data_IF_078110676729
#
_entry.id   IF_078110676729
#
_cell.length_a   1.000
_cell.length_b   1.000
_cell.length_c   1.000
_cell.angle_alpha   90.00
_cell.angle_beta   90.00
_cell.angle_gamma   90.00
#
_symmetry.space_group_name_H-M   'P 1'
#
loop_
_entity.id
_entity.type
_entity.pdbx_description
1 polymer ?
#
# COMPACT_ATOMS: atom_id res chain seq x y z
N UNK A 1 -14.18 7.91 -0.04
CA UNK A 1 -14.30 8.86 0.34
C UNK A 1 -15.62 9.74 0.15
N UNK A 2 -15.44 9.91 -1.44
CA UNK A 2 -16.32 10.82 -1.95
C UNK A 2 -17.84 10.20 -1.93
N UNK A 3 -18.42 9.26 -2.01
CA UNK A 3 -19.40 8.29 -2.25
C UNK A 3 -20.25 8.36 -0.50
N UNK A 4 -19.20 8.57 0.11
CA UNK A 4 -19.41 8.41 1.74
C UNK A 4 -20.09 10.09 2.21
N UNK A 5 -19.01 11.01 1.39
CA UNK A 5 -19.29 12.49 1.93
C UNK A 5 -21.00 12.71 1.04
N UNK A 6 -21.11 12.07 -0.51
CA UNK A 6 -22.37 12.36 -1.12
C UNK A 6 -23.62 11.63 -0.51
N UNK A 7 -23.25 10.76 0.12
CA UNK A 7 -24.28 10.23 0.80
C UNK A 7 -24.66 10.47 2.13
N UNK A 8 -23.87 11.27 2.46
CA UNK A 8 -24.06 12.15 3.92
C UNK A 8 -23.79 11.42 5.11
N UNK A 9 -23.12 10.24 4.91
CA UNK A 9 -22.98 9.50 6.13
C UNK A 9 -21.57 9.70 7.22
N UNK A 10 -21.91 9.93 8.32
CA UNK A 10 -20.89 10.32 9.56
C UNK A 10 -20.73 9.32 10.56
N UNK A 11 -21.47 8.16 10.39
CA UNK A 11 -20.97 6.61 11.36
C UNK A 11 -19.96 5.76 11.03
N UNK A 12 -19.16 6.13 9.62
CA UNK A 12 -18.05 5.59 8.85
C UNK A 12 -16.63 5.80 9.63
N UNK A 13 -16.44 5.61 10.37
CA UNK A 13 -14.76 5.88 11.04
C UNK A 13 -13.16 5.55 10.26
N UNK A 14 -13.58 4.18 9.70
CA UNK A 14 -12.57 3.43 9.31
C UNK A 14 -12.20 3.46 7.77
N UNK A 15 -11.79 3.53 6.85
CA UNK A 15 -11.40 2.86 6.07
C UNK A 15 -10.45 2.13 5.47
N UNK A 16 -10.19 0.90 5.31
CA UNK A 16 -8.86 0.48 4.77
C UNK A 16 -8.79 0.04 3.46
N UNK A 17 -7.55 0.27 2.91
CA UNK A 17 -6.98 -0.57 1.04
C UNK A 17 -5.77 -1.53 1.19
N UNK A 18 -5.58 -1.51 0.04
CA UNK A 18 -4.15 -2.14 -0.07
C UNK A 18 -3.95 -1.86 -1.14
N UNK A 19 -2.33 -1.62 -1.31
CA UNK A 19 -1.29 -1.24 -2.10
C UNK A 19 -0.48 0.06 -1.57
N UNK A 20 -0.92 1.07 -2.27
CA UNK A 20 -0.12 2.46 -1.66
C UNK A 20 0.33 2.84 -2.94
N UNK A 21 0.31 4.34 -3.43
CA UNK A 21 0.62 5.02 -4.37
C UNK A 21 0.23 6.45 -3.62
N UNK A 22 1.04 7.48 -3.92
CA UNK A 22 1.73 9.06 -3.38
C UNK A 22 0.10 9.70 -3.57
N UNK A 23 -1.15 9.50 -4.66
CA UNK A 23 -2.22 10.25 -4.35
C UNK A 23 -2.68 9.18 -3.09
N UNK A 24 -2.87 7.97 -3.11
CA UNK A 24 -3.12 7.67 -2.00
C UNK A 24 -2.95 7.63 -0.15
N UNK A 25 -1.75 8.21 -0.23
CA UNK A 25 -0.65 8.47 0.85
C UNK A 25 -1.28 10.41 1.26
N UNK A 26 -1.54 11.06 -0.20
CA UNK A 26 -1.87 12.38 0.55
C UNK A 26 -3.47 12.65 0.73
N UNK A 27 -4.26 11.74 0.38
CA UNK A 27 -5.49 11.16 1.02
C UNK A 27 -5.70 10.87 2.64
N UNK A 28 -4.72 9.47 3.34
CA UNK A 28 -4.54 9.61 4.21
C UNK A 28 -4.11 10.86 5.07
N UNK A 29 -2.93 11.41 4.70
CA UNK A 29 -2.39 12.87 5.18
C UNK A 29 -3.90 14.10 5.52
N UNK A 30 -4.58 14.06 4.25
CA UNK A 30 -5.44 15.05 4.60
C UNK A 30 -6.68 14.95 4.97
N UNK A 31 -7.13 13.58 5.28
CA UNK A 31 -8.11 13.62 6.39
C UNK A 31 -8.52 13.01 7.54
N UNK A 32 -9.41 14.12 8.26
CA UNK A 32 -9.16 14.23 9.45
C UNK A 32 -10.57 13.49 10.41
N UNK A 33 -11.34 13.40 9.36
CA UNK A 33 -12.76 12.68 10.23
C UNK A 33 -12.84 11.32 9.53
N UNK A 34 -12.12 10.65 8.87
CA UNK A 34 -12.34 9.39 8.74
C UNK A 34 -10.45 8.91 8.63
N UNK A 35 -10.46 7.55 9.95
CA UNK A 35 -8.96 7.24 9.71
C UNK A 35 -9.02 6.00 8.56
N UNK A 36 -8.49 6.55 7.78
CA UNK A 36 -7.58 6.12 6.24
C UNK A 36 -6.38 5.51 6.71
N UNK A 37 -6.58 4.11 5.91
CA UNK A 37 -5.26 3.61 5.93
C UNK A 37 -4.63 2.49 4.95
N UNK A 38 -3.60 2.12 4.91
CA UNK A 38 -3.24 1.02 3.49
C UNK A 38 -2.35 -0.04 4.08
N UNK A 39 -2.61 -1.71 4.06
CA UNK A 39 -1.22 -2.55 3.54
C UNK A 39 -0.57 -2.02 2.88
N UNK A 40 0.86 -1.48 2.79
CA UNK A 40 1.43 -1.60 1.80
C UNK A 40 2.22 -2.47 1.38
N UNK A 41 2.06 -2.76 -0.31
CA UNK A 41 2.68 -3.38 -0.40
C UNK A 41 3.34 -3.06 -2.18
N UNK A 42 4.54 -3.37 -2.51
CA UNK A 42 5.14 -2.83 -3.64
C UNK A 42 4.79 -3.99 -5.31
N UNK A 43 4.28 -2.39 -6.06
CA UNK A 43 4.71 -3.69 -7.01
C UNK A 43 5.96 -4.11 -7.49
N UNK A 44 7.30 -3.56 -7.07
CA UNK A 44 8.14 -3.83 -7.28
C UNK A 44 8.36 -5.53 -6.68
N UNK A 45 7.68 -5.87 -5.82
CA UNK A 45 7.25 -7.43 -5.64
C UNK A 45 7.24 -8.59 -6.86
N UNK A 46 7.06 -7.95 -8.06
CA UNK A 46 7.55 -8.91 -9.61
C UNK A 46 8.77 -8.94 -9.25
N UNK A 47 9.82 -8.16 -9.01
CA UNK A 47 11.31 -8.47 -9.46
C UNK A 47 11.98 -9.83 -8.13
N UNK A 48 11.12 -10.01 -7.11
CA UNK A 48 11.55 -11.27 -6.36
C UNK A 48 11.23 -12.42 -6.92
N UNK A 49 9.88 -11.93 -7.71
CA UNK A 49 9.26 -13.18 -8.37
C UNK A 49 10.19 -13.95 -9.52
N UNK A 50 10.59 -12.73 -10.35
CA UNK A 50 11.76 -12.84 -11.51
C UNK A 50 13.03 -13.67 -10.76
N UNK A 51 13.57 -12.78 -9.63
CA UNK A 51 14.73 -13.44 -9.33
C UNK A 51 14.44 -15.00 -8.93
N UNK A 52 13.14 -15.49 -8.51
CA UNK A 52 12.70 -16.65 -8.18
C UNK A 52 12.61 -17.21 -9.09
N UNK A 53 12.20 -16.81 -10.34
CA UNK A 53 11.84 -17.92 -11.29
C UNK A 53 13.15 -18.05 -12.43
N UNK A 54 14.71 -16.80 -12.06
CA UNK A 54 15.70 -17.08 -12.67
C UNK A 54 16.23 -18.27 -11.39
N UNK A 55 16.26 -18.40 -10.06
CA UNK A 55 16.72 -19.41 -9.54
C UNK A 55 16.18 -20.62 -9.60
N UNK A 56 15.31 -20.76 -10.04
CA UNK A 56 14.48 -22.24 -10.92
C UNK A 56 15.27 -22.59 -11.78
N UNK A 57 14.85 -21.65 -12.95
CA UNK A 57 16.15 -22.21 -13.92
C UNK A 57 17.18 -22.71 -14.14
N UNK A 58 18.08 -21.73 -13.02
CA UNK A 58 19.46 -22.66 -12.85
C UNK A 58 19.59 -23.71 -12.18
N UNK A 59 18.72 -24.72 -12.03
CA UNK A 59 18.19 -25.69 -10.84
C UNK A 59 18.56 -25.23 -9.01
N UNK A 60 18.84 -23.94 -9.27
CA UNK A 60 18.95 -23.90 -7.26
C UNK A 60 17.41 -24.18 -7.09
N UNK A 61 17.46 -24.23 -5.60
CA UNK A 61 16.80 -24.76 -4.54
C UNK A 61 16.03 -23.26 -4.18
N UNK A 62 14.28 -22.93 -4.29
CA UNK A 62 13.62 -22.04 -3.94
C UNK A 62 12.69 -22.69 -2.67
N UNK A 63 12.24 -21.65 -2.10
CA UNK A 63 11.14 -21.88 -1.25
C UNK A 63 9.80 -21.77 -2.10
N UNK A 64 8.85 -22.99 -1.53
CA UNK A 64 7.68 -22.92 -2.09
C UNK A 64 6.53 -21.60 -2.27
N UNK A 65 7.10 -21.42 -0.54
CA UNK A 65 5.98 -20.12 -0.09
C UNK A 65 7.29 -18.58 0.07
N UNK A 66 7.42 -17.85 -0.53
CA UNK A 66 7.63 -16.51 0.12
C UNK A 66 6.90 -15.41 0.94
N UNK A 67 7.16 -15.11 1.81
CA UNK A 67 6.54 -14.23 2.32
C UNK A 67 7.28 -12.76 2.34
N UNK A 68 6.36 -11.97 1.69
CA UNK A 68 7.35 -10.18 1.81
C UNK A 68 6.47 -9.46 2.82
N UNK A 69 7.25 -8.98 3.97
CA UNK A 69 6.79 -8.29 4.84
C UNK A 69 5.83 -6.97 4.07
N UNK A 70 4.78 -6.88 5.04
CA UNK A 70 4.27 -5.46 4.50
C UNK A 70 4.10 -4.81 5.82
N UNK A 71 3.22 -3.43 6.09
CA UNK A 71 3.24 -2.20 6.92
C UNK A 71 2.05 -1.46 6.74
N UNK A 72 1.34 -1.21 7.49
CA UNK A 72 -0.26 -0.56 7.53
C UNK A 72 0.70 0.78 7.74
N UNK A 73 0.14 1.53 6.30
CA UNK A 73 0.05 2.95 6.35
C UNK A 73 -0.99 3.69 7.25
N UNK A 74 -0.91 4.50 8.08
CA UNK A 74 -2.19 5.29 8.81
C UNK A 74 -1.08 6.65 8.64
N UNK A 75 -2.23 8.15 9.39
CA UNK A 75 -1.75 9.03 9.45
C UNK A 75 -0.79 9.33 10.33
N UNK A 76 -0.36 7.82 11.18
CA UNK A 76 0.89 8.60 12.44
C UNK A 76 1.88 8.29 11.49
N UNK A 77 2.17 7.44 10.44
CA UNK A 77 3.52 7.42 9.79
C UNK A 77 3.05 7.55 8.21
N UNK A 78 2.20 8.52 7.64
CA UNK A 78 2.87 8.37 6.32
C UNK A 78 3.17 9.50 6.15
N UNK A 79 3.92 10.16 6.55
CA UNK A 79 4.86 11.11 6.42
C UNK A 79 6.24 10.92 5.72
N UNK A 80 6.27 9.52 6.31
CA UNK A 80 7.64 8.62 5.85
C UNK A 80 7.17 8.22 4.80
N UNK A 81 6.13 8.21 3.99
CA UNK A 81 6.02 7.52 2.68
C UNK A 81 5.90 8.41 1.57
N UNK A 82 5.32 9.93 2.18
CA UNK A 82 5.47 11.10 1.14
C UNK A 82 6.77 11.61 0.17
N UNK A 83 6.40 11.20 -0.81
CA UNK A 83 7.62 11.89 -1.87
C UNK A 83 6.93 12.62 -3.14
N UNK A 84 7.57 14.20 -2.93
CA UNK A 84 6.42 14.53 -4.00
C UNK A 84 6.87 14.75 -5.63
N UNK A 85 8.48 14.03 -5.22
CA UNK A 85 8.94 14.27 -6.60
C UNK A 85 8.61 12.61 -6.92
N UNK A 86 7.99 11.57 -6.92
CA UNK A 86 7.60 10.36 -7.06
C UNK A 86 5.58 10.83 -7.28
N UNK A 87 5.77 10.50 -8.81
CA UNK A 87 4.82 11.09 -9.71
C UNK A 87 3.81 9.43 -9.91
N UNK A 88 4.33 8.25 -9.59
CA UNK A 88 3.70 7.12 -9.98
C UNK A 88 3.00 5.89 -8.67
N UNK A 89 4.07 5.93 -7.85
CA UNK A 89 4.13 5.10 -6.75
C UNK A 89 4.60 5.81 -5.61
#
# INVERSE_FOLDING_TARGET
LQAIEDAGRTDIKVITGGGGCQEYFNIIAANESINVCSALYSPLMVKDAVDEAVALLKGETVDPVKVIPTTIVDRSNVADYLDPENTVY
#
